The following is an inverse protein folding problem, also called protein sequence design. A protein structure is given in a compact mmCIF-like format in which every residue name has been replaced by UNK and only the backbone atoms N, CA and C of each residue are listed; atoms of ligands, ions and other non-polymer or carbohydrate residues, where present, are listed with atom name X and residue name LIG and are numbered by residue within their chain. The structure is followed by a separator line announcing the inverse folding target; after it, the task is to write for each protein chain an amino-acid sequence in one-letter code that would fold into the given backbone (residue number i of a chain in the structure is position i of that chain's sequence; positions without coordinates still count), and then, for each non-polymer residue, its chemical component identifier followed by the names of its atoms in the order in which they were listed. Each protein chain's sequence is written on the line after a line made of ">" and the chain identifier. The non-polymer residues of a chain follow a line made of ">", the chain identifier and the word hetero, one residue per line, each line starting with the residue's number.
data_IF_145332693160
#
_entry.id   IF_145332693160
#
_cell.length_a   1.000
_cell.length_b   1.000
_cell.length_c   1.000
_cell.angle_alpha   90.00
_cell.angle_beta   90.00
_cell.angle_gamma   90.00
#
_symmetry.space_group_name_H-M   'P 1'
#
loop_
_entity.id
_entity.type
_entity.pdbx_description
1 polymer ?
#
# COMPACT_ATOMS: atom_id res chain seq x y z
N UNK A 1 -34.73 14.28 0.27
CA UNK A 1 -33.63 14.14 -0.52
C UNK A 1 -33.26 12.85 0.70
N UNK A 2 -33.10 11.95 -0.41
CA UNK A 2 -33.08 10.56 -0.07
C UNK A 2 -31.94 9.57 0.72
N UNK A 3 -31.53 9.57 2.02
CA UNK A 3 -30.23 8.76 2.51
C UNK A 3 -29.62 7.50 1.94
N UNK A 4 -28.41 8.06 1.39
CA UNK A 4 -28.26 6.32 0.54
C UNK A 4 -28.07 5.50 1.66
N UNK A 5 -27.95 4.12 1.95
CA UNK A 5 -28.41 2.80 2.90
C UNK A 5 -27.17 2.16 1.85
N UNK A 6 -26.18 1.76 2.95
CA UNK A 6 -25.71 0.24 2.54
C UNK A 6 -26.50 -1.23 2.65
N UNK A 7 -25.59 -2.15 2.38
CA UNK A 7 -26.66 -3.17 2.50
C UNK A 7 -27.12 -3.71 4.05
N UNK A 8 -26.26 -3.44 4.23
CA UNK A 8 -26.46 -3.44 6.00
C UNK A 8 -27.86 -2.64 6.63
N UNK A 9 -28.47 -1.36 5.33
CA UNK A 9 -29.01 -0.97 6.30
C UNK A 9 -28.45 0.36 7.08
N UNK A 10 -27.39 0.69 7.13
CA UNK A 10 -26.66 1.76 7.60
C UNK A 10 -26.74 2.97 6.82
N UNK A 11 -27.28 4.16 7.42
CA UNK A 11 -27.40 5.61 6.81
C UNK A 11 -25.50 5.65 6.17
N UNK A 12 -25.56 6.03 5.26
CA UNK A 12 -24.31 6.77 4.60
C UNK A 12 -24.28 8.30 5.08
N UNK A 13 -23.16 8.80 5.73
CA UNK A 13 -23.35 10.03 5.80
C UNK A 13 -23.42 11.19 4.45
N UNK A 14 -24.46 11.93 4.05
CA UNK A 14 -24.56 12.51 3.30
C UNK A 14 -23.32 12.98 2.62
N UNK A 15 -23.26 13.34 0.93
CA UNK A 15 -22.41 13.74 0.30
C UNK A 15 -22.36 15.43 0.80
N UNK A 16 -21.01 15.53 1.50
CA UNK A 16 -20.75 17.29 1.88
C UNK A 16 -20.63 18.06 0.41
N UNK A 17 -20.86 17.91 -0.77
CA UNK A 17 -20.52 18.33 -1.68
C UNK A 17 -18.78 18.64 -2.44
N UNK A 18 -18.72 19.07 -3.46
CA UNK A 18 -17.44 19.05 -3.42
C UNK A 18 -16.33 20.53 -2.86
N UNK A 19 -15.49 20.99 -2.73
CA UNK A 19 -14.82 21.87 -2.05
C UNK A 19 -13.89 22.43 -2.88
N UNK A 20 -13.83 23.72 -2.40
CA UNK A 20 -13.02 24.46 -3.25
C UNK A 20 -12.05 24.42 -2.78
N UNK A 21 -10.39 24.22 -3.81
CA UNK A 21 -10.92 24.52 -4.98
C UNK A 21 -10.90 23.47 -6.33
N UNK A 22 -11.17 21.97 -5.40
CA UNK A 22 -11.71 20.74 -5.73
C UNK A 22 -12.79 20.70 -6.49
N UNK A 23 -13.39 21.47 -7.15
CA UNK A 23 -14.23 21.32 -7.61
C UNK A 23 -14.00 20.72 -9.59
N UNK A 24 -15.13 19.74 -9.62
CA UNK A 24 -15.18 19.18 -10.78
C UNK A 24 -14.30 17.65 -11.18
N UNK A 25 -14.75 16.89 -11.89
CA UNK A 25 -13.81 15.33 -11.75
C UNK A 25 -12.21 15.89 -11.82
N UNK A 26 -11.76 16.72 -12.78
CA UNK A 26 -10.67 16.73 -13.22
C UNK A 26 -9.66 17.03 -12.09
N UNK A 27 -10.01 18.12 -11.07
CA UNK A 27 -9.06 18.73 -10.01
C UNK A 27 -9.54 17.46 -9.03
N UNK A 28 -10.18 16.95 -8.64
CA UNK A 28 -10.64 15.69 -7.78
C UNK A 28 -9.67 14.44 -8.12
N UNK A 29 -9.70 14.46 -9.18
CA UNK A 29 -8.35 13.00 -9.65
C UNK A 29 -7.29 13.98 -9.26
N UNK A 30 -6.72 14.76 -9.49
CA UNK A 30 -5.49 14.89 -9.72
C UNK A 30 -5.13 15.44 -8.14
N UNK A 31 -5.94 15.84 -7.21
CA UNK A 31 -6.19 16.49 -5.71
C UNK A 31 -4.76 15.81 -4.87
N UNK A 32 -4.91 14.76 -5.20
CA UNK A 32 -3.99 14.08 -4.25
C UNK A 32 -2.35 14.34 -4.60
N UNK A 33 -2.03 14.50 -6.22
CA UNK A 33 -0.73 14.45 -6.83
C UNK A 33 -0.41 16.46 -6.78
N UNK A 34 -1.34 17.22 -5.98
CA UNK A 34 -1.13 18.56 -5.78
C UNK A 34 -0.74 18.92 -4.44
N UNK A 35 -1.09 18.03 -3.63
CA UNK A 35 -1.49 17.76 -1.70
C UNK A 35 0.00 17.01 -1.84
N UNK A 36 0.90 18.11 -1.23
CA UNK A 36 1.96 17.51 -0.87
C UNK A 36 2.22 17.39 0.97
N UNK A 37 0.94 17.03 1.63
CA UNK A 37 0.48 17.31 3.01
C UNK A 37 1.00 16.12 3.66
N UNK A 38 1.06 15.06 2.64
CA UNK A 38 1.67 13.75 3.76
C UNK A 38 3.31 14.22 4.43
N UNK A 39 2.60 13.75 6.16
CA UNK A 39 4.25 13.47 6.85
C UNK A 39 5.27 12.43 6.28
N UNK A 40 6.18 12.88 6.01
CA UNK A 40 7.00 11.71 5.83
C UNK A 40 7.31 10.65 6.58
N UNK A 41 7.10 9.43 7.18
CA UNK A 41 7.00 8.72 7.99
C UNK A 41 8.14 8.01 7.93
N UNK A 42 9.05 7.60 9.04
CA UNK A 42 9.86 6.59 8.91
C UNK A 42 10.00 5.99 7.87
N UNK A 43 11.61 6.06 7.04
CA UNK A 43 11.25 4.96 5.74
C UNK A 43 11.15 3.73 5.74
N UNK A 44 11.47 3.06 7.21
CA UNK A 44 11.12 1.64 7.00
C UNK A 44 12.41 1.01 7.11
N UNK A 45 12.38 -0.64 7.68
CA UNK A 45 13.30 -1.16 6.87
C UNK A 45 13.71 -1.86 5.83
N UNK A 46 14.46 -1.21 4.57
CA UNK A 46 14.83 -1.79 3.47
C UNK A 46 14.83 -3.58 3.48
N UNK A 47 13.65 -4.13 2.70
CA UNK A 47 13.86 -5.75 2.33
C UNK A 47 13.90 -5.79 0.80
N UNK A 48 15.45 -6.21 0.56
CA UNK A 48 15.71 -6.72 -0.70
C UNK A 48 15.59 -8.09 -0.93
N UNK A 49 14.90 -8.64 -1.70
CA UNK A 49 14.40 -10.00 -2.27
C UNK A 49 14.91 -10.56 -3.57
N UNK A 50 16.28 -11.31 -3.61
CA UNK A 50 16.81 -11.97 -4.79
C UNK A 50 15.40 -12.93 -5.55
N UNK A 51 15.46 -13.29 -7.07
CA UNK A 51 14.39 -13.76 -7.77
C UNK A 51 15.24 -14.63 -8.55
N UNK A 52 14.69 -16.14 -9.28
CA UNK A 52 15.44 -17.08 -9.45
C UNK A 52 16.02 -16.24 -11.08
N UNK A 53 15.98 -15.48 -11.24
CA UNK A 53 15.75 -14.82 -13.01
C UNK A 53 16.72 -13.81 -12.79
N UNK A 54 17.55 -13.22 -11.21
CA UNK A 54 18.30 -12.39 -10.96
C UNK A 54 17.79 -10.91 -11.49
N UNK A 55 16.75 -11.07 -11.36
CA UNK A 55 15.79 -9.58 -10.77
C UNK A 55 15.75 -9.68 -9.47
N UNK A 56 15.57 -8.64 -8.56
CA UNK A 56 15.32 -7.82 -7.51
C UNK A 56 14.38 -7.11 -7.02
N UNK A 57 13.07 -7.86 -6.47
CA UNK A 57 12.24 -6.99 -5.59
C UNK A 57 12.74 -6.00 -4.25
N UNK A 58 11.62 -4.90 -3.77
CA UNK A 58 12.50 -3.91 -3.13
C UNK A 58 10.73 -3.73 -2.50
N UNK A 59 11.25 -3.92 -0.85
CA UNK A 59 9.93 -3.48 -0.07
C UNK A 59 10.33 -2.55 1.12
N UNK A 60 9.83 -2.10 1.81
CA UNK A 60 10.37 -1.18 3.25
C UNK A 60 8.95 -2.05 4.38
N UNK A 61 10.09 -2.41 5.51
CA UNK A 61 9.20 -3.33 6.54
C UNK A 61 9.08 -2.34 7.51
N UNK A 62 8.01 -1.86 8.68
CA UNK A 62 7.75 -1.13 9.44
C UNK A 62 7.34 -2.28 10.74
N UNK A 63 7.99 -2.46 11.60
CA UNK A 63 7.60 -3.07 12.71
C UNK A 63 6.41 -2.83 13.53
N UNK A 64 5.53 -3.80 14.05
CA UNK A 64 4.54 -3.14 15.14
C UNK A 64 5.34 -2.48 16.57
N UNK A 65 4.36 -1.60 17.14
CA UNK A 65 5.15 -0.71 18.40
C UNK A 65 5.24 -0.95 19.43
N UNK A 66 4.27 -2.48 19.54
CA UNK A 66 3.89 -3.19 20.69
C UNK A 66 5.03 -4.03 20.91
N UNK A 67 4.54 -4.90 22.03
CA UNK A 67 5.02 -6.23 22.48
C UNK A 67 5.31 -7.12 21.59
N UNK A 68 4.11 -7.08 20.83
CA UNK A 68 3.51 -8.06 19.74
C UNK A 68 2.55 -7.60 19.27
N UNK A 69 2.97 -8.26 17.79
CA UNK A 69 2.12 -7.31 16.82
C UNK A 69 1.11 -8.34 16.24
N UNK A 70 0.12 -7.68 16.03
CA UNK A 70 -1.59 -8.53 15.78
C UNK A 70 -1.73 -9.22 14.48
N UNK A 71 -0.32 -8.66 13.57
CA UNK A 71 -0.47 -9.15 12.24
C UNK A 71 0.29 -8.55 11.90
N UNK A 72 0.50 -8.79 10.28
CA UNK A 72 1.39 -8.23 9.39
C UNK A 72 0.44 -7.90 8.00
N UNK A 73 0.29 -6.30 7.89
CA UNK A 73 -0.35 -6.05 6.38
C UNK A 73 0.98 -5.94 5.59
N UNK A 74 0.29 -6.09 3.96
CA UNK A 74 1.31 -6.05 3.16
C UNK A 74 0.76 -5.32 1.94
N UNK A 75 1.22 -4.20 1.93
CA UNK A 75 -0.04 -3.12 1.00
C UNK A 75 1.10 -3.17 -0.12
N UNK A 76 0.09 -3.44 -1.32
CA UNK A 76 0.31 -3.42 -2.49
C UNK A 76 -0.44 -2.24 -3.68
N UNK A 77 0.62 -1.42 -4.56
CA UNK A 77 0.44 -0.28 -4.80
C UNK A 77 -0.08 -0.52 -6.08
N UNK A 78 -1.15 0.85 -6.73
CA UNK A 78 -1.72 0.38 -8.16
C UNK A 78 -0.66 0.41 -9.62
N UNK A 79 -1.21 0.96 -10.32
CA UNK A 79 -0.44 1.76 -11.45
C UNK A 79 0.19 2.42 -11.47
N UNK A 80 1.28 2.46 -11.95
CA UNK A 80 2.25 4.07 -12.09
C UNK A 80 2.86 4.18 -10.32
N UNK A 81 2.44 3.76 -9.19
CA UNK A 81 2.64 3.62 -8.37
C UNK A 81 3.77 2.96 -8.04
N UNK A 82 4.05 2.98 -6.57
CA UNK A 82 5.29 2.50 -6.05
C UNK A 82 5.22 2.49 -4.24
N UNK A 83 6.02 1.91 -3.24
CA UNK A 83 5.54 1.71 -2.08
C UNK A 83 5.66 2.90 -1.35
N UNK A 84 6.45 3.93 -2.05
CA UNK A 84 6.27 5.76 -1.86
C UNK A 84 5.36 6.58 -2.31
N UNK A 85 4.21 6.05 -2.54
CA UNK A 85 3.05 6.66 -3.18
C UNK A 85 2.22 6.80 -1.78
N UNK A 86 1.46 8.19 -2.17
CA UNK A 86 1.32 9.39 -0.86
C UNK A 86 0.32 8.13 -0.08
N UNK A 87 -0.72 7.55 -0.99
CA UNK A 87 -1.99 6.42 -0.05
C UNK A 87 -0.94 5.34 0.42
N UNK A 88 -0.24 4.76 0.25
CA UNK A 88 0.51 3.48 0.55
C UNK A 88 1.15 3.97 1.54
N UNK A 89 1.93 5.39 2.08
CA UNK A 89 2.69 6.16 3.42
C UNK A 89 1.26 6.65 4.66
N UNK A 90 0.41 6.96 3.84
CA UNK A 90 -0.73 7.19 4.70
C UNK A 90 -1.51 6.22 5.56
N UNK A 91 -1.17 4.74 4.64
CA UNK A 91 -1.15 3.40 6.04
C UNK A 91 -0.14 3.47 7.30
N UNK A 92 0.80 4.14 7.09
CA UNK A 92 2.35 3.90 7.93
C UNK A 92 1.68 4.33 9.15
N UNK A 93 1.10 5.39 9.65
CA UNK A 93 0.86 5.64 10.88
C UNK A 93 -0.37 4.87 11.16
N UNK A 94 -1.41 4.81 10.88
CA UNK A 94 -2.54 4.15 10.78
C UNK A 94 -2.36 2.60 11.33
N UNK A 95 -1.76 1.82 10.38
CA UNK A 95 -1.47 0.30 10.56
C UNK A 95 -0.68 0.41 11.94
N UNK A 96 0.39 0.84 12.26
CA UNK A 96 0.94 0.84 13.41
C UNK A 96 0.67 1.30 14.32
N UNK A 97 -0.45 2.57 14.53
CA UNK A 97 -1.47 2.89 15.46
C UNK A 97 -2.35 1.63 15.78
N UNK A 98 -2.86 1.32 14.85
CA UNK A 98 -3.47 -0.57 15.12
C UNK A 98 -2.80 -1.63 15.64
N UNK A 99 -1.72 -1.58 16.41
CA UNK A 99 -0.50 -2.72 16.21
C UNK A 99 -0.36 -3.54 15.46
N UNK A 100 -0.13 -3.51 14.31
CA UNK A 100 0.03 -4.45 13.15
C UNK A 100 1.25 -3.80 12.76
N UNK A 101 1.97 -4.68 12.16
CA UNK A 101 3.28 -4.75 11.10
C UNK A 101 2.88 -4.41 9.61
N UNK A 102 3.89 -3.53 9.15
CA UNK A 102 3.51 -3.42 7.41
C UNK A 102 4.75 -3.74 6.60
N UNK A 103 4.31 -4.34 5.92
CA UNK A 103 5.80 -4.69 4.51
C UNK A 103 4.32 -3.61 3.31
N UNK A 104 5.39 -2.49 2.85
CA UNK A 104 5.16 -1.48 1.32
C UNK A 104 6.09 -2.54 0.87
N UNK A 105 5.12 -3.02 -0.63
CA UNK A 105 6.61 -3.29 -1.44
C UNK A 105 5.76 -2.52 -2.82
N UNK A 106 7.39 -2.45 -3.62
CA UNK A 106 7.20 -2.41 -4.90
C UNK A 106 7.25 -3.88 -5.57
N UNK A 107 6.25 -3.46 -6.64
CA UNK A 107 5.79 -4.42 -7.72
C UNK A 107 7.05 -4.72 -8.67
N UNK A 108 7.76 -5.25 -9.39
CA UNK A 108 8.75 -5.71 -9.94
C UNK A 108 9.08 -4.19 -11.09
N UNK A 109 10.15 -3.85 -10.68
CA UNK A 109 10.80 -2.78 -11.59
C UNK A 109 10.14 -1.81 -11.34
N UNK A 110 8.87 -1.17 -10.34
CA UNK A 110 8.45 0.03 -9.94
C UNK A 110 9.28 0.75 -9.04
N UNK A 111 8.82 1.82 -9.03
CA UNK A 111 9.76 3.09 -8.66
C UNK A 111 11.00 3.33 -7.92
N UNK A 112 11.46 2.70 -7.43
CA UNK A 112 12.98 3.03 -6.60
C UNK A 112 13.65 1.56 -7.04
N UNK A 113 12.43 0.63 -7.53
CA UNK A 113 12.75 -0.61 -7.53
C UNK A 113 13.47 -0.98 -9.63
N UNK A 114 13.19 -0.04 -9.79
CA UNK A 114 13.26 0.31 -11.47
C UNK A 114 14.87 -0.43 -11.83
N UNK A 115 15.75 0.02 -11.35
CA UNK A 115 17.11 -0.39 -11.46
C UNK A 115 17.13 -2.00 -11.38
N UNK A 116 16.85 -2.42 -10.35
CA UNK A 116 16.74 -3.94 -9.67
C UNK A 116 16.09 -4.99 -10.37
N UNK A 117 15.48 -4.76 -11.59
CA UNK A 117 14.66 -5.39 -12.03
C UNK A 117 14.70 -5.37 -13.89
N UNK A 118 15.23 -6.02 -14.41
CA UNK A 118 14.90 -5.67 -16.26
C UNK A 118 13.49 -5.72 -16.77
N UNK A 119 12.52 -6.81 -15.99
CA UNK A 119 11.40 -6.87 -16.35
C UNK A 119 10.49 -5.83 -15.41
N UNK A 120 8.92 -5.42 -15.95
CA UNK A 120 8.37 -4.79 -15.37
C UNK A 120 7.41 -5.33 -14.69
N UNK A 121 6.00 -5.25 -13.40
CA UNK A 121 5.16 -5.98 -13.09
C UNK A 121 4.22 -5.57 -14.32
N UNK A 122 2.74 -6.88 -14.12
CA UNK A 122 1.91 -6.50 -15.35
C UNK A 122 0.21 -7.16 -14.47
N UNK A 123 -0.66 -7.30 -15.05
CA UNK A 123 -1.72 -8.07 -14.34
C UNK A 123 -1.47 -9.52 -14.27
N UNK A 124 -0.49 -9.82 -14.65
CA UNK A 124 -0.22 -11.78 -14.61
C UNK A 124 0.90 -12.13 -13.40
N UNK A 125 1.61 -10.78 -12.69
CA UNK A 125 2.42 -10.70 -11.91
C UNK A 125 2.73 -11.06 -10.38
N UNK A 126 1.40 -11.79 -9.90
CA UNK A 126 1.02 -12.66 -8.79
C UNK A 126 2.26 -13.21 -8.26
N UNK A 127 2.70 -13.82 -9.13
CA UNK A 127 3.77 -14.79 -8.43
C UNK A 127 4.70 -13.95 -8.22
N UNK A 128 4.74 -12.64 -8.07
CA UNK A 128 5.97 -11.95 -7.91
C UNK A 128 5.68 -11.29 -6.20
N UNK A 129 4.25 -11.67 -5.87
CA UNK A 129 4.00 -11.37 -4.32
C UNK A 129 4.31 -12.75 -3.56
N UNK A 130 4.34 -13.71 -3.97
CA UNK A 130 4.75 -14.46 -3.06
C UNK A 130 5.99 -14.42 -2.60
N UNK A 131 6.84 -14.13 -2.56
CA UNK A 131 8.24 -13.99 -2.19
C UNK A 131 8.11 -12.85 -0.80
N UNK A 132 7.17 -11.97 -1.01
CA UNK A 132 6.89 -10.58 -0.04
C UNK A 132 6.17 -11.06 0.90
N UNK A 133 5.24 -12.02 0.56
CA UNK A 133 4.51 -12.84 1.83
C UNK A 133 5.51 -13.97 2.18
N UNK A 134 6.28 -14.57 1.69
CA UNK A 134 7.74 -15.41 2.89
C UNK A 134 8.03 -13.93 3.41
N UNK A 135 8.83 -12.84 3.17
CA UNK A 135 9.56 -12.00 3.73
C UNK A 135 9.18 -11.51 4.90
N UNK A 136 7.61 -11.39 4.72
CA UNK A 136 6.67 -10.90 5.95
C UNK A 136 6.33 -12.03 6.87
N UNK A 137 6.46 -12.85 6.85
CA UNK A 137 6.39 -14.15 7.24
C UNK A 137 7.68 -14.55 7.94
N UNK A 138 8.75 -14.09 7.90
CA UNK A 138 9.92 -14.37 8.39
C UNK A 138 10.43 -13.12 9.25
N UNK A 139 9.56 -12.09 9.18
CA UNK A 139 10.23 -10.77 9.96
C UNK A 139 8.98 -10.32 11.09
N UNK A 140 7.87 -11.44 11.19
CA UNK A 140 6.63 -11.31 11.79
C UNK A 140 5.99 -12.80 12.19
N UNK A 141 7.10 -13.84 12.83
CA UNK A 141 6.96 -14.97 12.63
C UNK A 141 5.77 -15.59 13.74
N UNK A 142 4.58 -16.49 12.93
CA UNK A 142 3.18 -16.36 13.50
C UNK A 142 2.31 -15.92 13.37
N UNK A 143 2.48 -14.30 13.10
CA UNK A 143 1.51 -13.31 13.36
C UNK A 143 0.34 -13.78 11.67
N UNK A 144 -0.62 -13.27 11.70
CA UNK A 144 -1.15 -13.67 10.48
C UNK A 144 -0.80 -12.64 9.12
N UNK A 145 -1.00 -12.82 8.31
CA UNK A 145 -0.93 -12.09 7.37
C UNK A 145 -1.99 -11.49 6.65
N UNK A 146 -1.88 -10.36 6.31
CA UNK A 146 -2.82 -9.12 5.75
C UNK A 146 -2.91 -9.28 4.79
N UNK A 147 -3.30 -9.20 3.10
CA UNK A 147 -2.69 -8.03 1.92
C UNK A 147 -4.18 -7.04 1.63
N UNK A 148 -3.34 -6.02 1.65
CA UNK A 148 -4.30 -4.52 1.07
C UNK A 148 -3.91 -3.58 -0.16
N UNK A 149 -4.23 -4.33 -1.21
CA UNK A 149 -4.12 -4.01 -2.14
C UNK A 149 -4.87 -2.76 -3.26
N UNK A 150 -4.13 -1.97 -3.78
CA UNK A 150 -4.82 -0.89 -4.22
C UNK A 150 -4.81 -1.30 -6.50
N UNK A 151 -6.21 -0.92 -6.57
CA UNK A 151 -6.26 -1.18 -8.44
C UNK A 151 -5.81 -2.29 -9.05
N UNK A 152 -4.63 -2.17 -10.19
CA UNK A 152 -4.02 -3.19 -10.72
C UNK A 152 -3.48 -3.84 -9.56
N UNK A 153 -3.02 -3.63 -8.35
CA UNK A 153 -2.39 -4.37 -7.21
C UNK A 153 -3.19 -5.33 -6.35
N UNK A 154 -4.44 -5.39 -6.83
CA UNK A 154 -5.59 -6.59 -6.20
C UNK A 154 -6.16 -7.36 -7.25
N UNK A 155 -5.76 -7.24 -8.58
CA UNK A 155 -6.06 -8.56 -9.75
C UNK A 155 -5.32 -9.90 -9.66
#
# INVERSE_FOLDING_TARGET
>A
MGFLRNDAGDILPPFGGERFPWIGGDLQTIRHYLRHDAPVPDAGEEVLIELADGDRLLAAFHPATGTRSKGCVIAVHGLNGCMDAQHIWWLVPEVLAAGYSLLRLNMRGAGPARPLARKTYNGCAGGDLVPFVDAAARRDPGAPLFMMAHSLGGT
#
